data_IF_286752317302
#
_entry.id   IF_286752317302
#
_cell.length_a   1.000
_cell.length_b   1.000
_cell.length_c   1.000
_cell.angle_alpha   90.00
_cell.angle_beta   90.00
_cell.angle_gamma   90.00
#
_symmetry.space_group_name_H-M   'P 1'
#
loop_
_entity.id
_entity.type
_entity.pdbx_description
1 polymer ?
#
# COMPACT_ATOMS: atom_id res chain seq x y z
N UNK A 1 -22.49 -28.24 -45.88
CA UNK A 1 -21.94 -27.90 -45.12
C UNK A 1 -20.85 -27.30 -45.64
N UNK A 2 -20.91 -25.87 -45.21
CA UNK A 2 -19.76 -25.02 -45.54
C UNK A 2 -18.11 -25.59 -44.92
N UNK A 3 -17.06 -25.89 -45.85
CA UNK A 3 -16.20 -26.03 -45.06
C UNK A 3 -15.22 -24.65 -44.78
N UNK A 4 -15.50 -24.30 -43.56
CA UNK A 4 -15.40 -23.41 -43.27
C UNK A 4 -13.50 -23.17 -43.01
N UNK A 5 -12.85 -22.25 -44.04
CA UNK A 5 -11.34 -22.58 -44.37
C UNK A 5 -10.81 -22.00 -42.98
N UNK A 6 -10.26 -22.88 -42.52
CA UNK A 6 -9.02 -23.08 -41.21
C UNK A 6 -8.66 -21.50 -41.04
N UNK A 7 -8.75 -20.88 -40.25
CA UNK A 7 -7.73 -19.42 -39.85
C UNK A 7 -7.03 -19.31 -38.94
N UNK A 8 -6.03 -19.02 -38.66
CA UNK A 8 -4.96 -19.33 -37.84
C UNK A 8 -5.24 -18.42 -36.49
N UNK A 9 -6.13 -18.41 -36.11
CA UNK A 9 -7.24 -16.87 -35.00
C UNK A 9 -8.82 -17.22 -34.83
N UNK A 10 -9.27 -18.37 -35.36
CA UNK A 10 -10.48 -18.33 -34.69
C UNK A 10 -11.05 -19.22 -33.97
N UNK A 11 -9.67 -19.43 -32.81
CA UNK A 11 -9.97 -20.36 -31.80
C UNK A 11 -10.64 -22.05 -31.64
N UNK A 12 -10.20 -22.03 -33.09
CA UNK A 12 -10.98 -23.70 -33.28
C UNK A 12 -9.89 -24.58 -33.85
N UNK A 13 -9.51 -25.88 -33.66
CA UNK A 13 -8.58 -26.25 -34.26
C UNK A 13 -9.02 -27.12 -35.29
N UNK A 14 -9.13 -26.60 -36.77
CA UNK A 14 -8.80 -26.90 -38.08
C UNK A 14 -8.34 -26.80 -38.83
N UNK A 15 -8.29 -26.46 -40.76
CA UNK A 15 -7.45 -26.28 -41.56
C UNK A 15 -6.46 -27.05 -41.62
N UNK A 16 -6.15 -28.22 -40.68
CA UNK A 16 -4.58 -28.82 -41.11
C UNK A 16 -3.41 -28.07 -39.02
N UNK A 17 -4.19 -27.60 -38.42
CA UNK A 17 -3.40 -26.96 -37.85
C UNK A 17 -2.85 -28.20 -36.29
N UNK A 18 -2.18 -28.07 -35.89
CA UNK A 18 -1.32 -28.81 -34.78
C UNK A 18 -2.11 -28.45 -33.51
N UNK A 19 -2.11 -27.35 -33.03
CA UNK A 19 -2.85 -26.50 -32.10
C UNK A 19 -3.51 -25.74 -32.20
N UNK A 20 -4.62 -25.30 -31.46
CA UNK A 20 -6.05 -24.60 -31.71
C UNK A 20 -4.86 -23.19 -32.01
N UNK A 21 -5.59 -22.76 -33.45
CA UNK A 21 -4.23 -21.71 -33.70
C UNK A 21 -3.28 -21.54 -34.41
N UNK A 22 -2.60 -22.85 -34.34
CA UNK A 22 -1.03 -22.82 -34.04
C UNK A 22 -0.57 -24.24 -34.90
N UNK A 23 1.11 -23.87 -35.54
CA UNK A 23 1.53 -24.78 -36.28
C UNK A 23 0.81 -25.18 -37.37
N UNK A 24 1.41 -26.39 -38.02
CA UNK A 24 0.67 -26.95 -39.00
C UNK A 24 1.14 -25.69 -40.24
N UNK A 25 -0.17 -25.31 -40.70
CA UNK A 25 0.02 -24.56 -41.97
C UNK A 25 -0.01 -22.59 -41.34
N UNK A 26 0.13 -22.77 -40.22
CA UNK A 26 0.36 -21.54 -39.14
C UNK A 26 1.40 -20.95 -38.91
N UNK A 27 1.59 -20.06 -38.98
CA UNK A 27 3.26 -19.37 -38.84
C UNK A 27 3.50 -19.22 -37.43
N UNK A 28 2.67 -19.08 -36.39
CA UNK A 28 2.56 -19.02 -35.08
C UNK A 28 3.19 -20.18 -34.35
N UNK A 29 3.56 -20.34 -33.75
CA UNK A 29 4.16 -22.15 -33.10
C UNK A 29 3.18 -22.06 -31.80
N UNK A 30 2.66 -23.33 -31.29
CA UNK A 30 2.38 -23.76 -30.01
C UNK A 30 3.32 -24.05 -29.12
N UNK A 31 2.78 -23.91 -27.72
CA UNK A 31 3.73 -24.11 -26.26
C UNK A 31 4.94 -25.17 -26.27
N UNK A 32 5.88 -24.74 -25.88
CA UNK A 32 6.89 -25.73 -25.98
C UNK A 32 7.83 -25.92 -27.10
N UNK A 33 7.29 -25.38 -28.41
CA UNK A 33 8.16 -25.00 -29.72
C UNK A 33 9.39 -24.16 -29.07
N UNK A 34 10.29 -24.38 -30.32
CA UNK A 34 11.43 -23.45 -30.47
C UNK A 34 10.98 -22.20 -31.09
N UNK A 35 11.82 -21.13 -30.19
CA UNK A 35 11.85 -19.79 -31.05
C UNK A 35 12.59 -18.66 -30.27
N UNK A 36 12.66 -18.36 -31.33
CA UNK A 36 13.97 -17.00 -31.24
C UNK A 36 13.43 -15.44 -31.00
N UNK A 37 11.76 -15.25 -31.28
CA UNK A 37 11.57 -14.23 -30.46
C UNK A 37 10.12 -14.12 -30.02
N UNK A 38 9.42 -14.07 -29.48
CA UNK A 38 8.02 -13.54 -28.72
C UNK A 38 6.83 -13.67 -29.98
N UNK A 39 7.64 -13.16 -31.20
CA UNK A 39 6.52 -12.89 -32.27
C UNK A 39 6.52 -14.28 -33.04
N UNK A 40 7.00 -15.67 -33.02
CA UNK A 40 6.96 -17.04 -33.82
C UNK A 40 6.19 -17.63 -32.57
N UNK A 41 5.84 -16.97 -31.16
CA UNK A 41 4.76 -17.73 -30.36
C UNK A 41 3.22 -17.57 -30.63
N UNK A 42 2.46 -18.65 -30.37
CA UNK A 42 0.91 -18.37 -30.56
C UNK A 42 1.07 -17.64 -29.33
N UNK A 43 1.11 -17.67 -28.27
CA UNK A 43 1.44 -16.96 -26.70
C UNK A 43 1.84 -15.42 -27.07
N UNK A 44 2.79 -15.69 -27.90
CA UNK A 44 3.17 -14.39 -27.76
C UNK A 44 4.55 -14.23 -26.84
N UNK A 45 5.27 -15.06 -26.47
CA UNK A 45 6.29 -15.07 -25.10
C UNK A 45 6.64 -16.32 -25.95
N UNK A 46 8.29 -15.93 -25.84
CA UNK A 46 9.27 -17.02 -26.26
C UNK A 46 10.36 -16.92 -24.48
N UNK A 47 10.20 -17.94 -23.93
CA UNK A 47 10.69 -18.32 -22.70
C UNK A 47 12.23 -18.10 -23.09
N UNK A 48 13.53 -17.80 -21.62
CA UNK A 48 14.78 -18.17 -21.86
C UNK A 48 15.52 -19.21 -22.63
N UNK A 49 14.68 -20.21 -22.18
CA UNK A 49 14.99 -21.55 -22.75
C UNK A 49 14.85 -21.76 -24.50
N UNK A 50 14.54 -20.62 -25.23
CA UNK A 50 14.22 -20.67 -26.23
C UNK A 50 12.87 -21.54 -27.07
N UNK A 51 11.75 -20.96 -25.92
CA UNK A 51 10.66 -21.95 -26.27
C UNK A 51 9.10 -20.91 -25.73
N UNK A 52 8.51 -21.83 -26.60
CA UNK A 52 7.51 -20.97 -26.69
C UNK A 52 6.53 -21.23 -25.29
N UNK A 53 6.03 -20.84 -24.44
CA UNK A 53 5.82 -20.72 -23.30
C UNK A 53 3.69 -20.58 -23.60
N UNK A 54 2.64 -20.98 -22.50
CA UNK A 54 2.08 -21.02 -22.53
C UNK A 54 1.30 -19.40 -21.46
N UNK A 55 0.45 -19.14 -22.06
CA UNK A 55 -0.25 -17.85 -21.99
C UNK A 55 -0.71 -18.13 -20.55
N UNK A 56 -0.28 -16.68 -19.47
CA UNK A 56 -0.68 -17.07 -18.34
C UNK A 56 -1.34 -15.60 -17.89
N UNK A 57 -2.40 -15.66 -16.63
CA UNK A 57 -2.91 -14.09 -16.01
C UNK A 57 -1.63 -13.31 -15.25
N UNK A 58 -0.12 -13.57 -15.74
CA UNK A 58 0.51 -12.45 -15.38
C UNK A 58 1.86 -12.59 -15.76
N UNK A 59 1.61 -12.57 -17.59
CA UNK A 59 3.00 -12.81 -18.39
C UNK A 59 3.45 -10.92 -18.80
N UNK A 60 2.57 -10.54 -18.55
CA UNK A 60 2.50 -8.57 -19.46
C UNK A 60 2.35 -8.75 -20.50
N UNK A 61 1.67 -9.74 -21.14
CA UNK A 61 1.41 -9.44 -22.93
C UNK A 61 -0.58 -10.17 -22.43
N UNK A 62 -1.29 -9.30 -23.45
CA UNK A 62 -2.14 -9.51 -24.08
C UNK A 62 -2.10 -10.78 -25.01
N UNK A 63 -2.98 -11.99 -24.07
CA UNK A 63 -2.73 -13.31 -24.81
C UNK A 63 -4.07 -13.46 -24.20
N UNK A 64 -3.95 -15.24 -24.94
CA UNK A 64 -5.06 -16.16 -24.29
C UNK A 64 -6.30 -15.94 -24.44
N UNK A 65 -7.02 -15.14 -24.99
CA UNK A 65 -8.26 -14.72 -24.78
C UNK A 65 -8.59 -13.46 -23.66
N UNK A 66 -7.21 -12.66 -23.27
CA UNK A 66 -7.63 -11.40 -22.27
C UNK A 66 -8.09 -10.14 -22.92
N UNK A 67 -9.17 -9.49 -22.15
CA UNK A 67 -9.92 -8.37 -22.66
C UNK A 67 -8.97 -7.01 -22.31
N UNK A 68 -7.85 -7.04 -21.57
CA UNK A 68 -6.53 -5.94 -21.38
C UNK A 68 -5.12 -7.15 -21.09
N UNK A 69 -4.31 -6.58 -20.82
CA UNK A 69 -2.96 -7.35 -20.45
C UNK A 69 -3.74 -8.38 -19.07
N UNK A 70 -3.30 -9.73 -18.75
CA UNK A 70 -3.38 -10.21 -18.02
C UNK A 70 -4.22 -10.19 -16.84
N UNK A 71 -5.99 -9.67 -17.73
CA UNK A 71 -6.79 -9.41 -17.10
C UNK A 71 -8.30 -9.89 -18.27
N UNK A 72 -9.19 -9.85 -17.47
CA UNK A 72 -10.46 -10.42 -17.87
C UNK A 72 -10.24 -11.51 -18.98
N UNK A 73 -12.11 -12.03 -19.39
CA UNK A 73 -11.84 -13.24 -20.44
C UNK A 73 -11.64 -14.48 -19.37
N UNK A 74 -10.42 -14.98 -20.18
CA UNK A 74 -10.38 -16.13 -18.90
C UNK A 74 -9.45 -16.22 -18.04
N UNK A 75 -9.15 -14.73 -17.94
CA UNK A 75 -8.43 -14.53 -16.65
C UNK A 75 -9.44 -14.12 -15.15
N UNK A 76 -9.02 -14.19 -14.06
CA UNK A 76 -10.19 -13.74 -12.78
C UNK A 76 -9.87 -12.86 -12.30
N UNK A 77 -9.03 -12.00 -12.74
CA UNK A 77 -8.69 -10.85 -11.87
C UNK A 77 -9.26 -9.59 -12.76
N UNK A 78 -10.25 -8.74 -12.74
CA UNK A 78 -10.39 -7.11 -13.37
C UNK A 78 -9.56 -6.57 -13.75
N UNK A 79 -10.02 -5.44 -14.71
CA UNK A 79 -8.41 -4.64 -15.36
C UNK A 79 -8.74 -3.61 -14.32
N UNK A 80 -8.03 -2.11 -14.73
CA UNK A 80 -7.86 -0.87 -14.02
C UNK A 80 -9.64 -0.52 -14.78
N UNK A 81 -10.06 0.23 -13.21
CA UNK A 81 -11.76 1.09 -14.04
C UNK A 81 -12.57 0.22 -13.43
N UNK A 82 -12.65 -1.40 -13.71
CA UNK A 82 -13.83 -2.52 -13.20
C UNK A 82 -13.84 -1.76 -11.83
N UNK A 83 -15.29 -2.33 -11.62
CA UNK A 83 -15.72 -2.59 -10.05
C UNK A 83 -14.92 -3.22 -9.37
N UNK A 84 -15.09 -3.29 -8.30
CA UNK A 84 -14.53 -4.26 -7.34
C UNK A 84 -15.22 -4.32 -5.72
N UNK A 85 -14.90 -5.09 -4.97
CA UNK A 85 -15.40 -6.10 -3.44
C UNK A 85 -14.12 -5.86 -2.58
N UNK A 86 -13.18 -5.94 -3.20
CA UNK A 86 -11.54 -6.74 -2.66
C UNK A 86 -10.90 -6.00 -3.24
N UNK A 87 -9.31 -5.92 -2.49
CA UNK A 87 -8.58 -5.76 -3.74
C UNK A 87 -8.26 -7.17 -4.54
N UNK A 88 -8.47 -8.36 -4.11
CA UNK A 88 -8.07 -9.38 -5.11
C UNK A 88 -8.63 -9.63 -6.30
N UNK A 89 -10.24 -8.56 -6.53
CA UNK A 89 -10.92 -8.60 -7.72
C UNK A 89 -10.23 -8.06 -8.74
N UNK A 90 -9.08 -7.23 -8.30
CA UNK A 90 -7.88 -6.60 -9.13
C UNK A 90 -6.70 -6.98 -9.62
N UNK A 91 -6.59 -6.72 -11.00
CA UNK A 91 -5.39 -7.59 -11.38
C UNK A 91 -3.75 -6.55 -10.44
N UNK A 92 -3.95 -5.33 -10.41
CA UNK A 92 -3.42 -4.50 -9.63
C UNK A 92 -3.20 -5.07 -7.88
N UNK A 93 -4.51 -5.56 -7.31
CA UNK A 93 -4.38 -6.07 -6.11
C UNK A 93 -4.75 -5.18 -5.68
N UNK A 94 -5.35 -3.71 -6.12
CA UNK A 94 -6.08 -2.17 -5.19
C UNK A 94 -6.99 -2.18 -6.07
N UNK A 95 -8.35 -2.02 -4.97
CA UNK A 95 -9.24 -1.66 -4.56
C UNK A 95 -9.69 -0.42 -4.06
N UNK A 96 -9.75 0.63 -5.38
CA UNK A 96 -9.75 2.01 -4.39
C UNK A 96 -11.11 1.79 -3.92
N UNK A 97 -11.23 3.45 -3.33
CA UNK A 97 -12.16 3.64 -2.31
C UNK A 97 -13.56 4.20 -3.27
N UNK A 98 -13.69 4.32 -4.25
CA UNK A 98 -14.73 4.53 -5.41
C UNK A 98 -14.98 2.64 -5.38
N UNK A 99 -14.62 1.75 -5.22
CA UNK A 99 -14.70 0.43 -5.51
C UNK A 99 -14.59 0.26 -6.61
N UNK A 100 -13.30 0.81 -7.35
CA UNK A 100 -12.90 0.03 -8.79
C UNK A 100 -11.63 0.02 -8.69
N UNK A 101 -10.96 -1.05 -9.08
CA UNK A 101 -9.70 -1.50 -9.93
C UNK A 101 -8.83 -0.17 -10.02
N UNK A 102 -7.77 0.36 -9.43
CA UNK A 102 -7.00 0.99 -9.73
C UNK A 102 -5.39 0.74 -9.99
N UNK A 103 -4.77 1.66 -10.68
CA UNK A 103 -3.70 1.07 -11.57
C UNK A 103 -2.11 1.10 -10.19
N UNK A 104 -2.04 -0.13 -10.96
CA UNK A 104 -0.56 -0.12 -9.37
C UNK A 104 0.38 0.95 -9.44
N UNK A 105 0.49 1.17 -8.05
CA UNK A 105 1.82 2.27 -7.56
C UNK A 105 2.87 2.18 -6.77
N UNK A 106 3.95 2.83 -7.40
CA UNK A 106 5.31 2.05 -6.38
C UNK A 106 5.19 2.55 -5.53
N UNK A 107 3.97 3.19 -4.62
CA UNK A 107 4.23 3.28 -3.08
C UNK A 107 2.48 3.19 -2.23
N UNK A 108 1.79 2.78 -2.69
CA UNK A 108 0.85 1.76 -1.69
C UNK A 108 0.68 0.79 -1.55
N UNK A 109 1.88 0.21 -0.95
CA UNK A 109 2.07 -0.79 -0.14
C UNK A 109 1.41 -2.00 -0.19
N UNK A 110 1.21 -2.23 -1.36
CA UNK A 110 0.92 -3.44 -1.76
C UNK A 110 1.59 -4.22 -3.17
N UNK A 111 2.82 -5.40 -3.47
CA UNK A 111 3.20 -6.25 -4.38
C UNK A 111 2.43 -6.50 -5.21
N UNK A 112 2.50 -5.10 -5.97
CA UNK A 112 1.55 -5.32 -7.79
C UNK A 112 2.99 -5.40 -8.42
N UNK A 113 2.06 -4.81 -10.09
CA UNK A 113 2.27 -4.04 -10.94
C UNK A 113 3.82 -4.65 -11.66
N UNK A 114 4.22 -6.11 -10.87
CA UNK A 114 5.89 -6.17 -11.74
C UNK A 114 6.70 -6.19 -10.71
N UNK A 115 6.26 -5.69 -9.39
CA UNK A 115 7.27 -5.64 -8.11
C UNK A 115 7.80 -6.46 -7.66
N UNK A 116 9.25 -6.45 -7.55
CA UNK A 116 10.33 -7.30 -6.66
C UNK A 116 9.69 -7.66 -5.20
N UNK A 117 10.27 -6.21 -4.83
CA UNK A 117 9.57 -6.17 -3.24
C UNK A 117 7.44 -5.26 -3.33
N UNK A 118 7.83 -5.08 -1.97
CA UNK A 118 6.53 -3.85 -1.95
C UNK A 118 6.74 -3.01 -2.54
N UNK A 119 6.61 -1.92 -3.55
CA UNK A 119 6.70 -0.89 -3.50
C UNK A 119 8.07 -0.20 -4.22
N UNK A 120 8.71 -1.77 -4.48
CA UNK A 120 10.15 -1.23 -4.87
C UNK A 120 10.47 -2.49 -5.78
N UNK A 121 11.78 -1.93 -6.62
CA UNK A 121 12.22 -2.58 -7.79
C UNK A 121 11.22 -3.08 -8.92
N UNK A 122 11.85 -3.87 -9.90
CA UNK A 122 11.36 -4.49 -11.08
C UNK A 122 10.54 -2.93 -12.17
N UNK A 123 9.51 -2.53 -12.06
CA UNK A 123 8.96 -1.26 -12.96
C UNK A 123 9.55 -0.33 -11.81
N UNK A 124 9.12 0.01 -10.59
CA UNK A 124 9.34 0.84 -10.19
C UNK A 124 11.07 1.65 -9.89
N UNK A 125 11.43 2.82 -10.25
CA UNK A 125 12.63 3.59 -10.05
C UNK A 125 13.10 3.11 -9.08
N UNK A 126 12.67 3.26 -7.81
CA UNK A 126 13.12 3.19 -6.01
C UNK A 126 13.50 1.83 -5.91
N UNK A 127 14.46 1.45 -4.96
CA UNK A 127 15.25 0.08 -5.13
C UNK A 127 14.38 -0.45 -3.09
N UNK A 128 14.48 -1.61 -3.45
CA UNK A 128 14.43 -2.06 -2.27
C UNK A 128 15.76 -2.49 -1.45
N UNK A 129 15.68 -2.51 -0.16
CA UNK A 129 16.15 -2.92 0.89
C UNK A 129 17.68 -3.74 0.18
N UNK A 130 18.82 -3.76 0.26
CA UNK A 130 20.27 -5.06 0.44
C UNK A 130 20.22 -4.39 -1.06
N UNK A 131 19.99 -3.50 -1.86
CA UNK A 131 20.64 -3.36 -3.34
C UNK A 131 21.25 -2.03 -3.07
N UNK A 132 22.00 -1.87 -4.14
CA UNK A 132 23.07 -0.99 -4.70
C UNK A 132 22.17 0.08 -4.67
N UNK A 133 23.32 1.09 -4.15
CA UNK A 133 23.04 2.93 -4.16
C UNK A 133 23.85 3.78 -4.45
N UNK A 134 23.57 5.10 -5.19
CA UNK A 134 24.61 5.97 -5.30
C UNK A 134 24.42 6.85 -4.47
N UNK A 135 22.58 7.47 -4.02
CA UNK A 135 22.19 7.98 -3.68
C UNK A 135 20.95 7.65 -2.58
N UNK A 136 20.45 8.17 -1.93
CA UNK A 136 19.12 8.27 -0.74
C UNK A 136 18.29 7.95 -1.86
N UNK A 137 18.24 8.88 -2.68
CA UNK A 137 16.64 8.87 -3.67
C UNK A 137 16.80 8.12 -4.71
N UNK A 138 17.74 6.69 -4.51
CA UNK A 138 18.07 5.53 -5.49
C UNK A 138 17.15 4.62 -4.63
N UNK A 139 16.82 4.94 -3.33
CA UNK A 139 16.50 3.28 -2.18
C UNK A 139 14.94 3.69 -1.64
N UNK A 140 13.82 2.86 -2.03
CA UNK A 140 12.68 3.19 -1.43
C UNK A 140 12.74 3.75 0.09
N UNK A 141 13.49 3.02 0.90
CA UNK A 141 13.89 3.29 2.15
C UNK A 141 14.32 5.39 2.09
N UNK A 142 14.61 5.76 1.14
CA UNK A 142 15.47 6.78 1.33
C UNK A 142 17.40 7.20 2.21
N UNK A 143 17.20 5.70 2.18
CA UNK A 143 18.65 5.61 3.16
C UNK A 143 19.50 4.72 2.36
N UNK A 144 20.69 5.26 2.35
CA UNK A 144 21.58 4.74 1.66
C UNK A 144 22.89 4.53 2.07
N UNK A 145 22.89 3.21 2.86
CA UNK A 145 24.54 3.03 3.53
C UNK A 145 25.54 3.48 3.12
N UNK A 146 26.57 3.59 3.99
CA UNK A 146 27.66 3.64 4.11
C UNK A 146 28.71 2.53 3.04
N UNK A 147 27.74 1.34 3.37
CA UNK A 147 28.63 0.28 2.52
C UNK A 147 27.85 0.07 0.33
N UNK A 148 27.43 1.10 0.44
CA UNK A 148 26.71 1.54 -0.84
C UNK A 148 25.11 1.03 -1.20
N UNK A 149 24.37 0.60 -0.05
CA UNK A 149 23.22 -0.65 -0.50
C UNK A 149 22.19 0.35 0.68
N UNK A 150 20.83 0.15 -0.20
CA UNK A 150 20.10 0.74 0.62
C UNK A 150 19.33 -0.38 1.64
N UNK A 151 19.15 0.72 3.00
CA UNK A 151 19.10 0.19 4.29
C UNK A 151 17.26 0.38 4.69
N UNK A 152 17.34 -0.86 5.78
CA UNK A 152 16.00 -0.88 5.75
C UNK A 152 15.87 0.67 6.79
N UNK A 153 14.73 1.34 6.91
CA UNK A 153 14.40 2.78 7.54
C UNK A 153 14.55 2.10 9.08
N UNK A 154 14.50 2.81 9.92
CA UNK A 154 15.00 3.02 11.29
C UNK A 154 14.25 4.42 11.97
N UNK A 155 13.77 4.25 13.39
CA UNK A 155 13.28 5.53 13.57
C UNK A 155 14.29 6.32 14.26
N UNK A 156 15.45 6.18 14.26
CA UNK A 156 16.49 6.77 14.47
C UNK A 156 17.40 7.48 13.07
N UNK A 157 17.07 7.40 11.95
CA UNK A 157 17.77 7.65 10.65
C UNK A 157 17.86 8.66 10.26
N UNK A 158 16.87 9.95 10.67
CA UNK A 158 16.70 11.46 10.46
C UNK A 158 16.13 11.53 9.05
N UNK A 159 15.55 10.04 8.91
CA UNK A 159 14.67 10.47 7.79
C UNK A 159 12.80 10.31 7.98
N UNK A 160 12.14 10.61 7.72
CA UNK A 160 10.65 10.37 7.36
C UNK A 160 10.84 9.15 6.47
N UNK A 161 10.39 8.41 6.94
CA UNK A 161 10.65 6.80 5.97
C UNK A 161 9.42 5.81 6.50
N UNK A 162 9.32 4.57 5.87
CA UNK A 162 8.92 3.22 6.64
C UNK A 162 7.33 3.65 7.00
N UNK A 163 7.33 3.34 8.84
CA UNK A 163 6.18 3.64 9.06
C UNK A 163 6.24 4.67 10.21
N UNK A 164 7.30 5.38 9.83
CA UNK A 164 7.01 6.70 10.76
C UNK A 164 6.27 7.77 10.34
N UNK A 165 5.29 8.49 11.13
CA UNK A 165 4.25 9.64 11.26
C UNK A 165 5.19 10.85 11.33
N UNK A 166 6.00 11.32 12.13
CA UNK A 166 7.07 12.17 11.94
C UNK A 166 8.33 11.93 11.87
N UNK A 167 9.37 12.97 11.90
CA UNK A 167 10.53 12.62 11.34
C UNK A 167 11.08 11.60 12.54
N UNK A 168 11.90 10.46 12.45
CA UNK A 168 12.13 9.49 13.75
C UNK A 168 10.70 9.36 14.85
N UNK A 169 9.64 9.08 14.23
CA UNK A 169 8.46 9.12 15.61
C UNK A 169 7.35 8.80 14.65
N UNK A 170 6.21 8.21 15.70
CA UNK A 170 5.13 7.95 15.81
C UNK A 170 4.91 6.28 14.56
N UNK A 171 3.81 6.20 14.48
CA UNK A 171 3.60 4.98 13.81
C UNK A 171 4.14 3.93 14.80
N UNK A 172 4.41 3.11 14.06
CA UNK A 172 4.92 1.65 14.30
C UNK A 172 6.37 1.94 15.81
N UNK A 173 6.88 3.38 15.63
CA UNK A 173 7.95 3.64 16.15
C UNK A 173 7.77 3.99 17.58
N UNK A 174 8.38 3.34 18.86
CA UNK A 174 8.95 3.50 19.87
C UNK A 174 8.22 5.24 20.58
N UNK A 175 9.26 6.27 19.69
CA UNK A 175 9.32 7.25 19.85
C UNK A 175 7.81 7.92 19.54
N UNK A 176 7.00 8.11 20.80
CA UNK A 176 5.98 9.41 20.00
C UNK A 176 5.99 10.81 19.49
N UNK A 177 5.68 11.36 18.50
CA UNK A 177 5.77 12.57 17.93
C UNK A 177 5.52 13.88 18.95
N UNK A 178 6.08 14.69 19.01
CA UNK A 178 5.81 16.11 20.10
C UNK A 178 5.94 17.45 18.77
N UNK A 179 4.88 18.08 18.52
CA UNK A 179 4.92 19.31 18.01
C UNK A 179 4.99 18.86 16.32
N UNK A 180 5.71 17.29 16.05
CA UNK A 180 5.82 17.36 14.33
C UNK A 180 4.29 16.09 14.07
N UNK A 181 4.07 15.93 12.83
CA UNK A 181 3.49 15.15 11.57
C UNK A 181 2.65 14.12 12.58
N UNK A 182 1.55 13.97 12.48
CA UNK A 182 0.48 12.27 13.16
C UNK A 182 -0.34 12.28 12.52
N UNK A 183 -0.76 10.55 11.91
CA UNK A 183 -1.66 10.36 10.69
C UNK A 183 -2.98 9.70 12.22
N UNK A 184 -2.27 9.67 13.96
CA UNK A 184 -3.37 9.22 14.83
C UNK A 184 -3.05 10.00 15.81
N UNK A 185 -4.02 9.99 16.68
CA UNK A 185 -3.70 10.65 18.46
C UNK A 185 -2.47 9.78 18.83
N UNK A 186 -2.60 8.49 18.75
CA UNK A 186 -1.31 7.12 19.07
C UNK A 186 -0.41 7.49 18.73
N UNK A 187 0.30 8.41 17.82
CA UNK A 187 1.39 8.67 17.69
C UNK A 187 1.67 9.49 18.26
N UNK A 188 1.63 10.92 18.83
CA UNK A 188 1.46 12.04 19.84
C UNK A 188 1.92 11.23 20.99
N UNK A 189 2.79 12.37 21.50
CA UNK A 189 3.04 12.22 23.18
C UNK A 189 2.22 12.99 23.48
N UNK A 190 1.32 13.18 23.55
CA UNK A 190 0.50 13.99 24.10
C UNK A 190 -1.13 13.25 23.78
N UNK A 191 -1.01 12.57 22.91
CA UNK A 191 -2.14 11.45 22.81
C UNK A 191 -3.76 12.27 21.97
N UNK A 192 -3.21 13.58 21.55
CA UNK A 192 -3.99 14.35 20.76
C UNK A 192 -3.32 14.86 19.30
N UNK A 193 -3.78 14.50 17.92
CA UNK A 193 -3.36 15.00 16.76
C UNK A 193 -4.75 15.56 16.30
N UNK A 194 -3.78 17.17 16.32
CA UNK A 194 -5.10 17.92 15.24
C UNK A 194 -4.36 18.29 14.35
N UNK A 195 -5.29 18.71 13.32
CA UNK A 195 -4.62 19.16 11.74
C UNK A 195 -3.09 18.63 11.41
N UNK A 196 -3.40 17.29 11.25
CA UNK A 196 -2.14 16.51 11.26
C UNK A 196 -0.82 16.87 12.04
N UNK A 197 -1.03 18.04 12.88
CA UNK A 197 0.05 17.68 14.32
C UNK A 197 -0.37 17.39 15.29
N UNK A 198 0.83 17.01 16.13
CA UNK A 198 0.73 16.42 17.41
C UNK A 198 0.45 18.21 17.82
N UNK A 199 -0.83 18.05 19.01
CA UNK A 199 -0.54 19.37 19.71
C UNK A 199 0.04 19.05 20.78
N UNK A 200 0.16 20.16 21.78
CA UNK A 200 0.86 20.05 23.35
C UNK A 200 -0.24 19.53 24.11
N UNK A 201 -0.19 18.87 25.28
CA UNK A 201 -1.31 18.99 26.24
C UNK A 201 -1.59 19.64 26.91
N UNK A 202 -2.92 20.17 27.04
CA UNK A 202 -3.18 21.29 27.78
C UNK A 202 -4.98 20.61 28.34
N UNK A 203 -4.68 21.69 29.73
CA UNK A 203 -6.18 20.99 30.53
C UNK A 203 -7.04 21.67 30.39
N UNK A 204 -7.74 21.17 28.72
CA UNK A 204 -9.04 21.27 28.45
C UNK A 204 -9.22 21.08 26.67
N UNK A 205 -8.26 19.85 26.42
CA UNK A 205 -7.87 19.56 25.41
C UNK A 205 -9.10 17.68 25.32
N UNK A 206 -10.03 17.58 26.10
CA UNK A 206 -10.29 16.32 26.15
C UNK A 206 -9.75 15.09 26.02
N UNK A 207 -8.34 15.07 26.87
CA UNK A 207 -7.72 13.80 26.73
C UNK A 207 -6.83 13.28 27.99
N UNK A 208 -6.99 12.88 28.44
CA UNK A 208 -6.30 12.63 29.66
C UNK A 208 -4.84 12.10 29.35
N UNK A 209 -4.04 13.19 29.16
CA UNK A 209 -2.53 13.32 29.24
C UNK A 209 -1.66 14.02 29.85
N UNK A 210 -0.34 14.55 29.27
CA UNK A 210 0.05 15.63 29.99
C UNK A 210 0.29 15.28 31.34
N UNK A 211 0.20 14.26 32.21
CA UNK A 211 0.47 13.88 33.47
C UNK A 211 -0.78 14.14 34.22
N UNK A 212 -1.96 14.59 33.82
CA UNK A 212 -2.92 14.54 34.26
C UNK A 212 -3.34 13.73 35.13
N UNK A 213 -4.05 13.61 35.92
CA UNK A 213 -4.91 12.26 36.82
C UNK A 213 -6.40 12.07 36.86
N UNK A 214 -7.03 13.15 36.15
CA UNK A 214 -8.47 12.91 35.04
C UNK A 214 -8.15 13.20 34.10
N UNK A 215 -9.40 13.62 33.23
CA UNK A 215 -9.23 13.98 32.12
C UNK A 215 -9.48 15.53 32.20
N UNK A 216 -8.12 16.06 31.61
CA UNK A 216 -8.52 17.78 31.75
C UNK A 216 -8.33 18.48 33.03
N UNK A 217 -7.99 17.90 34.19
CA UNK A 217 -8.08 17.78 35.40
C UNK A 217 -6.83 17.07 36.31
N UNK A 218 -6.73 17.68 37.38
CA UNK A 218 -5.75 17.67 38.38
C UNK A 218 -4.09 17.52 38.18
N UNK A 219 -2.95 16.83 38.74
CA UNK A 219 -2.08 16.45 38.47
C UNK A 219 -1.07 17.92 37.88
N UNK A 220 -0.93 18.13 36.67
CA UNK A 220 -0.52 19.72 36.65
C UNK A 220 -1.28 20.70 36.41
N UNK A 221 -2.68 20.36 36.11
CA UNK A 221 -3.87 20.99 36.07
C UNK A 221 -4.15 21.78 37.02
N UNK A 222 -4.52 22.68 37.13
CA UNK A 222 -4.58 23.96 38.10
C UNK A 222 -6.43 24.09 38.81
N UNK A 223 -7.07 22.99 37.79
CA UNK A 223 -8.54 22.60 38.04
C UNK A 223 -8.40 20.92 38.28
N UNK A 224 -9.26 21.00 38.82
CA UNK A 224 -9.60 19.75 40.08
C UNK A 224 -10.31 18.31 39.02
N UNK A 225 -10.55 17.72 39.84
CA UNK A 225 -11.98 16.67 39.19
C UNK A 225 -12.73 16.55 40.18
N UNK A 226 -13.96 15.99 39.50
CA UNK A 226 -15.16 15.81 40.88
C UNK A 226 -14.66 14.84 41.75
N UNK A 227 -14.73 15.45 43.06
CA UNK A 227 -14.71 14.50 44.56
C UNK A 227 -13.84 15.07 45.06
N UNK A 228 -12.74 15.98 44.43
CA UNK A 228 -11.70 16.56 45.16
C UNK A 228 -12.10 17.52 45.98
N UNK A 229 -11.73 18.20 47.16
CA UNK A 229 -12.07 19.75 47.63
C UNK A 229 -11.49 20.41 47.27
N UNK A 230 -12.56 21.67 47.17
CA UNK A 230 -12.87 23.06 46.39
C UNK A 230 -12.83 23.88 47.76
N UNK A 231 -12.31 25.08 47.48
CA UNK A 231 -12.58 26.28 47.93
C UNK A 231 -13.38 27.49 47.03
N UNK A 232 -13.73 27.41 45.78
CA UNK A 232 -14.21 28.43 44.91
C UNK A 232 -15.00 27.67 43.74
N UNK A 233 -15.48 27.76 43.08
CA UNK A 233 -16.54 27.45 41.33
C UNK A 233 -15.32 27.10 40.53
N UNK A 234 -14.82 28.29 40.56
CA UNK A 234 -13.42 28.10 39.68
C UNK A 234 -12.22 26.79 39.95
N UNK A 235 -11.79 26.28 40.85
CA UNK A 235 -11.24 25.65 41.94
C UNK A 235 -11.51 24.13 41.05
N UNK A 236 -12.42 23.95 40.27
CA UNK A 236 -12.82 22.56 39.65
C UNK A 236 -13.46 22.39 38.45
N UNK A 237 -13.04 21.54 37.56
CA UNK A 237 -13.42 21.32 36.05
C UNK A 237 -14.16 21.85 35.82
N UNK A 238 -15.68 21.33 36.59
CA UNK A 238 -16.69 21.92 36.22
C UNK A 238 -17.29 22.86 36.47
N UNK A 239 -16.50 23.76 36.93
CA UNK A 239 -16.97 25.15 37.59
C UNK A 239 -18.23 24.81 38.62
N UNK A 240 -18.11 24.10 39.50
CA UNK A 240 -18.70 23.88 40.84
C UNK A 240 -18.77 23.29 41.88
N UNK A 241 -18.51 23.93 42.73
CA UNK A 241 -18.28 23.57 44.40
C UNK A 241 -19.24 23.33 45.13
N UNK A 242 -19.69 21.90 45.26
CA UNK A 242 -20.46 21.87 45.94
C UNK A 242 -20.57 22.40 47.86
N UNK A 243 -21.88 22.26 48.39
CA UNK A 243 -21.59 22.89 49.76
C UNK A 243 -20.76 21.82 50.88
N UNK A 244 -20.99 20.76 50.82
CA UNK A 244 -19.53 19.70 51.06
C UNK A 244 -18.05 20.10 50.83
N UNK A 245 -18.29 21.56 50.32
CA UNK A 245 -16.64 22.02 49.75
C UNK A 245 -16.04 21.11 48.87
N UNK A 246 -16.65 19.90 48.06
CA UNK A 246 -15.81 19.08 46.96
C UNK A 246 -16.58 19.65 45.59
N UNK A 247 -15.24 19.32 44.53
CA UNK A 247 -16.20 19.43 43.17
C UNK A 247 -17.34 18.22 42.78
N UNK A 248 -17.96 19.19 42.35
CA UNK A 248 -19.44 17.87 41.36
C UNK A 248 -19.46 17.91 39.78
N UNK A 249 -20.22 17.66 39.27
CA UNK A 249 -20.77 17.48 38.25
C UNK A 249 -21.63 19.19 38.31
N UNK A 250 -21.79 19.36 36.87
CA UNK A 250 -22.65 20.47 36.46
C UNK A 250 -24.10 19.40 36.45
#
# INVERSE_FOLDING_TARGET
MEIVAGTCNDGVRNGGEIGIDCDGPCVKRCNGRACSSPDHCWSGICGTNRTCLAATCNDGVRNGGENGIDCEGPCVKRCNGRACSSPDDCWSGVCGSNRTCSAATCNDGVRDGGEIGIDCDGPCVKRCNGRACSSPDDCWSRVCGSNQTCSVPTCSDSIQNGLESGLDCGGSCPLRCDSQFCALDSDCKSGGCLGQSCRAATCNDGVRNGGELGIDCDGPCVKRCNGRACGLADDCWSGVCGENKACISK
#
